data_IF_919232774619
#
_entry.id   IF_919232774619
#
_cell.length_a   1.000
_cell.length_b   1.000
_cell.length_c   1.000
_cell.angle_alpha   90.00
_cell.angle_beta   90.00
_cell.angle_gamma   90.00
#
_symmetry.space_group_name_H-M   'P 1'
#
loop_
_entity.id
_entity.type
_entity.pdbx_description
1 polymer ?
#
# COMPACT_ATOMS: atom_id res chain seq x y z
N UNK A 1 -37.15 19.70 61.28
CA UNK A 1 -37.75 20.17 59.94
C UNK A 1 -35.77 20.49 59.32
N UNK A 2 -34.92 20.79 59.63
CA UNK A 2 -34.02 20.51 59.52
C UNK A 2 -32.77 19.78 58.56
N UNK A 3 -33.02 18.67 58.99
CA UNK A 3 -32.35 17.28 58.40
C UNK A 3 -33.07 17.23 56.80
N UNK A 4 -34.60 17.29 56.78
CA UNK A 4 -34.90 17.31 55.89
C UNK A 4 -34.48 17.88 54.76
N UNK A 5 -34.17 19.51 54.84
CA UNK A 5 -33.70 20.61 54.09
C UNK A 5 -32.26 20.24 53.53
N UNK A 6 -31.67 19.46 54.55
CA UNK A 6 -30.19 19.14 53.66
C UNK A 6 -30.07 17.89 53.02
N UNK A 7 -30.85 16.62 53.27
CA UNK A 7 -30.77 15.64 52.60
C UNK A 7 -31.51 16.25 50.99
N UNK A 8 -32.37 17.28 51.00
CA UNK A 8 -32.50 17.44 49.82
C UNK A 8 -31.68 18.68 48.76
N UNK A 9 -31.04 19.44 49.91
CA UNK A 9 -30.00 20.46 49.35
C UNK A 9 -29.08 19.05 48.35
N UNK A 10 -28.25 17.90 49.40
CA UNK A 10 -27.75 17.21 49.24
C UNK A 10 -28.18 16.50 48.12
N UNK A 11 -29.03 16.06 47.78
CA UNK A 11 -29.47 15.19 46.36
C UNK A 11 -29.70 16.04 45.24
N UNK A 12 -30.20 18.01 45.02
CA UNK A 12 -30.24 18.25 44.18
C UNK A 12 -28.63 18.80 43.91
N UNK A 13 -27.33 18.35 44.90
CA UNK A 13 -26.15 18.69 44.39
C UNK A 13 -25.95 17.83 43.75
N UNK A 14 -25.82 16.07 44.25
CA UNK A 14 -25.43 15.13 43.52
C UNK A 14 -26.40 15.20 42.23
N UNK A 15 -27.36 15.43 41.95
CA UNK A 15 -27.78 15.87 40.45
C UNK A 15 -27.79 16.49 39.53
N UNK A 16 -27.21 17.68 40.49
CA UNK A 16 -26.15 18.67 39.61
C UNK A 16 -25.12 18.11 38.74
N UNK A 17 -24.21 17.05 39.92
CA UNK A 17 -22.92 16.88 39.50
C UNK A 17 -23.22 15.97 38.52
N UNK A 18 -24.18 15.14 38.80
CA UNK A 18 -24.10 14.16 37.38
C UNK A 18 -24.70 14.30 36.31
N UNK A 19 -25.63 15.61 35.91
CA UNK A 19 -25.56 16.34 34.79
C UNK A 19 -24.33 17.40 34.46
N UNK A 20 -23.44 17.70 35.00
CA UNK A 20 -22.31 18.23 34.49
C UNK A 20 -20.78 17.16 33.86
N UNK A 21 -21.05 16.37 34.73
CA UNK A 21 -20.14 14.81 34.07
C UNK A 21 -20.79 14.03 32.86
N UNK A 22 -22.30 14.34 32.72
CA UNK A 22 -22.92 13.45 31.24
C UNK A 22 -22.35 14.52 30.18
N UNK A 23 -22.43 15.96 31.02
CA UNK A 23 -21.92 17.25 29.62
C UNK A 23 -20.25 16.68 28.99
N UNK A 24 -19.26 16.34 29.62
CA UNK A 24 -18.00 15.98 29.49
C UNK A 24 -18.38 14.76 29.32
N UNK A 25 -18.68 14.24 28.92
CA UNK A 25 -18.70 12.85 27.87
C UNK A 25 -18.46 12.93 26.68
N UNK A 26 -17.35 12.45 25.75
CA UNK A 26 -17.38 12.37 24.34
C UNK A 26 -18.35 11.76 23.72
N UNK A 27 -19.34 12.62 22.63
CA UNK A 27 -20.90 12.26 21.96
C UNK A 27 -19.86 11.24 20.65
N UNK A 28 -19.59 10.20 20.39
CA UNK A 28 -19.12 9.53 19.23
C UNK A 28 -20.06 9.83 18.32
N UNK A 29 -21.19 10.31 18.17
CA UNK A 29 -21.94 10.47 17.35
C UNK A 29 -22.07 12.48 17.15
N UNK A 30 -21.03 12.65 17.36
CA UNK A 30 -20.71 14.66 17.10
C UNK A 30 -19.77 14.23 15.98
N UNK A 31 -20.35 15.38 14.69
CA UNK A 31 -19.67 15.11 13.46
C UNK A 31 -17.87 15.96 14.08
N UNK A 32 -16.61 15.28 14.12
CA UNK A 32 -15.96 15.80 14.71
C UNK A 32 -15.13 17.02 13.53
N UNK A 33 -15.83 17.70 12.60
CA UNK A 33 -15.42 18.34 11.54
C UNK A 33 -16.40 19.88 12.20
N UNK A 34 -15.80 20.91 12.14
CA UNK A 34 -15.91 22.16 13.02
C UNK A 34 -17.22 22.71 11.86
N UNK A 35 -18.24 23.13 12.61
CA UNK A 35 -19.72 23.52 12.24
C UNK A 35 -19.61 24.05 10.88
N UNK A 36 -18.71 25.16 11.03
CA UNK A 36 -18.40 26.58 10.01
C UNK A 36 -17.62 25.29 8.78
N UNK A 37 -17.12 24.56 8.38
CA UNK A 37 -16.75 23.48 7.64
C UNK A 37 -17.88 22.48 7.18
N UNK A 38 -18.70 22.67 7.64
CA UNK A 38 -20.33 21.70 6.79
C UNK A 38 -20.83 22.99 5.67
N UNK A 39 -20.34 22.54 4.80
CA UNK A 39 -21.30 22.95 3.23
C UNK A 39 -22.25 22.31 3.58
N UNK A 40 -23.78 22.98 3.64
CA UNK A 40 -24.83 22.52 3.39
C UNK A 40 -25.21 22.22 2.08
N UNK A 41 -24.79 20.75 2.14
CA UNK A 41 -25.26 20.34 0.93
C UNK A 41 -26.62 19.75 1.18
N UNK A 42 -27.38 20.77 1.28
CA UNK A 42 -29.24 20.38 1.31
C UNK A 42 -29.50 19.73 -0.11
N UNK A 43 -29.52 18.45 -0.27
CA UNK A 43 -29.88 18.45 -2.21
C UNK A 43 -29.04 17.50 -2.76
N UNK A 44 -27.65 17.79 -2.31
CA UNK A 44 -26.99 16.48 -3.14
C UNK A 44 -27.13 15.38 -2.64
N UNK A 45 -27.28 14.46 -3.42
CA UNK A 45 -27.45 12.77 -3.03
C UNK A 45 -25.96 12.48 -3.11
N UNK A 46 -25.58 11.91 -1.78
CA UNK A 46 -24.08 11.35 -1.50
C UNK A 46 -24.12 10.08 -3.03
N UNK A 47 -23.16 10.68 -4.09
CA UNK A 47 -22.55 10.12 -4.59
C UNK A 47 -21.11 9.38 -3.96
N UNK A 48 -21.55 8.22 -3.60
CA UNK A 48 -19.70 7.62 -3.36
C UNK A 48 -18.94 7.37 -4.20
N UNK A 49 -17.97 8.21 -4.04
CA UNK A 49 -16.59 8.40 -4.67
C UNK A 49 -16.69 6.42 -5.79
N UNK A 50 -16.84 7.05 -6.79
CA UNK A 50 -16.32 5.66 -7.74
C UNK A 50 -14.89 5.24 -7.94
N UNK A 51 -14.34 3.99 -6.85
CA UNK A 51 -13.21 3.72 -7.01
C UNK A 51 -12.62 4.00 -9.30
N UNK A 52 -11.84 4.98 -8.81
CA UNK A 52 -10.52 4.79 -9.74
C UNK A 52 -10.28 3.65 -10.15
N UNK A 53 -10.99 2.90 -11.48
CA UNK A 53 -10.29 1.47 -11.36
C UNK A 53 -8.42 1.37 -11.82
N UNK A 54 -7.86 0.85 -10.71
CA UNK A 54 -6.33 0.95 -10.50
C UNK A 54 -5.60 0.02 -12.26
N UNK A 55 -5.09 1.18 -13.05
CA UNK A 55 -4.42 0.19 -14.40
C UNK A 55 -3.79 -0.55 -14.44
N UNK A 56 -3.89 -1.70 -15.21
CA UNK A 56 -3.67 -2.87 -15.31
C UNK A 56 -2.84 -3.09 -15.88
N UNK A 57 -1.82 -4.36 -15.72
CA UNK A 57 -0.46 -4.49 -16.52
C UNK A 57 -1.15 -5.16 -18.36
N UNK A 58 -2.49 -5.72 -18.27
CA UNK A 58 -2.97 -6.29 -19.10
C UNK A 58 -3.64 -5.43 -20.71
N UNK A 59 -3.81 -3.85 -19.92
CA UNK A 59 -3.71 -2.27 -20.90
C UNK A 59 -2.35 -2.25 -21.82
N UNK A 60 -1.83 -2.45 -21.42
CA UNK A 60 -0.04 -1.89 -22.11
C UNK A 60 0.19 -2.68 -23.17
N UNK A 61 0.92 -1.97 -24.04
CA UNK A 61 1.79 -2.87 -25.03
C UNK A 61 3.47 -3.03 -24.21
N UNK A 62 4.21 -3.86 -24.98
CA UNK A 62 5.08 -4.41 -24.37
C UNK A 62 6.12 -3.08 -24.26
N UNK A 63 5.95 -2.54 -25.25
CA UNK A 63 7.21 -1.29 -24.83
C UNK A 63 6.56 -0.14 -24.07
N UNK A 64 5.44 0.02 -23.68
CA UNK A 64 4.96 0.62 -22.50
C UNK A 64 5.47 0.08 -21.08
N UNK A 65 5.21 -1.61 -21.17
CA UNK A 65 5.80 -1.94 -20.10
C UNK A 65 7.27 -2.47 -19.53
N UNK A 66 8.31 -2.13 -20.45
CA UNK A 66 10.01 -2.28 -20.97
C UNK A 66 10.10 -0.98 -20.66
N UNK A 67 9.46 0.19 -20.76
CA UNK A 67 10.17 1.62 -21.20
C UNK A 67 11.29 2.50 -19.75
N UNK A 68 11.97 2.31 -20.03
CA UNK A 68 12.96 2.80 -19.34
C UNK A 68 14.07 2.07 -18.80
N UNK A 69 14.16 0.77 -18.86
CA UNK A 69 14.95 -0.17 -18.42
C UNK A 69 16.10 -0.21 -19.56
N UNK A 70 17.51 -0.45 -18.94
CA UNK A 70 18.29 -0.92 -19.71
C UNK A 70 18.37 -1.61 -21.18
N UNK A 71 19.12 -0.83 -22.18
CA UNK A 71 18.94 -1.87 -23.29
C UNK A 71 19.36 -3.13 -23.37
N UNK A 72 20.56 -3.55 -22.46
CA UNK A 72 21.23 -4.61 -22.23
C UNK A 72 20.49 -5.55 -21.87
N UNK A 73 19.15 -5.25 -20.79
CA UNK A 73 18.30 -5.80 -19.89
C UNK A 73 16.87 -6.34 -21.12
N UNK A 74 16.66 -4.98 -21.67
CA UNK A 74 15.86 -5.36 -22.80
C UNK A 74 16.07 -6.22 -23.57
N UNK A 75 17.22 -6.38 -24.32
CA UNK A 75 17.63 -7.14 -25.06
C UNK A 75 17.25 -8.78 -25.14
N UNK A 76 17.10 -9.12 -23.79
CA UNK A 76 17.36 -10.30 -22.69
C UNK A 76 15.49 -10.36 -22.37
N UNK A 77 14.56 -9.89 -22.86
CA UNK A 77 13.26 -9.66 -22.52
C UNK A 77 12.39 -10.27 -24.16
N UNK A 78 11.57 -11.08 -23.55
CA UNK A 78 11.07 -11.45 -22.68
C UNK A 78 12.05 -13.18 -21.99
N UNK A 79 12.78 -13.20 -20.87
CA UNK A 79 13.55 -14.02 -20.36
C UNK A 79 12.87 -15.49 -20.18
N UNK A 80 13.67 -16.60 -19.47
CA UNK A 80 13.01 -17.37 -18.85
C UNK A 80 12.11 -17.58 -17.88
N UNK A 81 10.56 -17.31 -17.49
CA UNK A 81 9.85 -17.44 -16.08
C UNK A 81 10.35 -18.50 -15.24
N UNK A 82 10.52 -19.51 -15.91
CA UNK A 82 10.58 -20.76 -14.79
C UNK A 82 12.16 -20.44 -14.54
N UNK A 83 13.08 -20.23 -15.12
CA UNK A 83 14.62 -19.86 -14.76
C UNK A 83 14.26 -18.64 -13.65
N UNK A 84 13.86 -17.56 -13.59
CA UNK A 84 13.48 -16.26 -13.01
C UNK A 84 12.79 -17.08 -11.18
N UNK A 85 11.95 -17.57 -11.85
CA UNK A 85 11.30 -18.26 -10.30
C UNK A 85 12.21 -19.23 -9.67
N UNK A 86 12.95 -19.84 -10.20
CA UNK A 86 14.18 -20.68 -9.48
C UNK A 86 15.11 -20.11 -8.89
N UNK A 87 15.92 -18.85 -9.62
CA UNK A 87 16.68 -17.41 -9.27
C UNK A 87 16.43 -17.32 -7.38
N UNK A 88 14.83 -17.11 -7.35
CA UNK A 88 14.00 -16.68 -6.13
C UNK A 88 14.48 -17.42 -5.09
N UNK A 89 15.61 -18.82 -5.12
CA UNK A 89 15.72 -19.43 -3.83
C UNK A 89 16.60 -19.52 -3.54
N UNK A 90 17.81 -19.12 -4.60
CA UNK A 90 19.52 -18.83 -3.89
C UNK A 90 19.59 -17.75 -3.67
N UNK A 91 18.59 -16.40 -4.17
CA UNK A 91 19.24 -15.37 -3.83
C UNK A 91 17.91 -14.73 -2.53
N UNK A 92 17.52 -15.58 -2.07
CA UNK A 92 16.46 -15.55 -1.05
C UNK A 92 15.37 -15.04 -1.00
N UNK A 93 15.35 -14.57 -2.39
CA UNK A 93 13.68 -13.60 -2.51
C UNK A 93 12.31 -13.66 -1.64
N UNK A 94 12.16 -15.53 -2.08
CA UNK A 94 11.10 -15.71 -1.52
C UNK A 94 11.43 -16.11 0.15
N UNK A 95 12.35 -16.19 0.80
CA UNK A 95 12.47 -15.89 2.08
C UNK A 95 11.45 -14.76 2.87
N UNK A 96 11.34 -13.46 2.66
CA UNK A 96 10.66 -12.33 2.56
C UNK A 96 9.44 -12.08 1.68
N UNK A 97 9.40 -12.77 0.40
CA UNK A 97 8.71 -12.45 -0.34
C UNK A 97 7.46 -13.68 -0.37
N UNK A 98 5.92 -13.49 -0.50
CA UNK A 98 5.44 -14.34 -0.91
C UNK A 98 4.19 -14.19 -1.96
N UNK A 99 3.41 -14.93 -2.72
CA UNK A 99 3.00 -14.81 -3.79
C UNK A 99 1.06 -14.80 -2.94
N UNK A 100 1.21 -15.18 -1.69
CA UNK A 100 0.02 -15.11 -0.87
C UNK A 100 -0.67 -13.83 -0.12
N UNK A 101 -1.59 -13.43 -1.20
CA UNK A 101 -2.15 -11.93 -0.07
C UNK A 101 -2.43 -12.06 1.12
N UNK A 102 -2.63 -13.62 1.33
CA UNK A 102 -3.40 -13.95 2.72
C UNK A 102 -2.38 -13.85 3.88
N UNK A 103 -1.24 -13.66 3.77
CA UNK A 103 0.16 -14.04 4.82
C UNK A 103 0.77 -12.75 5.02
N UNK A 104 0.96 -12.44 5.84
CA UNK A 104 1.94 -11.06 6.81
C UNK A 104 3.16 -11.43 6.74
N UNK A 105 3.68 -10.63 5.70
CA UNK A 105 5.41 -11.18 5.72
C UNK A 105 6.25 -9.89 5.70
N UNK A 106 7.56 -9.58 5.84
CA UNK A 106 8.38 -9.02 6.23
C UNK A 106 8.75 -8.48 5.29
N UNK A 107 8.39 -8.44 3.77
CA UNK A 107 8.52 -7.74 2.93
C UNK A 107 7.08 -7.80 2.16
N UNK A 108 6.82 -6.55 1.07
CA UNK A 108 5.50 -6.60 0.44
C UNK A 108 5.57 -7.88 -0.60
N UNK A 109 4.39 -8.08 -0.85
CA UNK A 109 3.37 -9.83 -0.91
C UNK A 109 4.09 -9.24 -3.18
N UNK A 110 4.01 -10.54 -3.56
CA UNK A 110 4.01 -10.59 -5.27
C UNK A 110 2.91 -10.99 -5.26
N UNK A 111 1.85 -11.32 -4.91
CA UNK A 111 0.58 -11.52 -5.36
C UNK A 111 -0.07 -10.25 -6.12
N UNK A 112 -0.23 -10.33 -7.71
CA UNK A 112 -0.92 -9.32 -8.68
C UNK A 112 0.46 -8.04 -9.00
N UNK A 113 1.77 -8.67 -8.15
CA UNK A 113 3.01 -7.74 -8.77
C UNK A 113 2.78 -7.41 -9.50
N UNK A 114 3.10 -7.94 -11.19
CA UNK A 114 2.78 -7.04 -12.28
C UNK A 114 1.94 -5.75 -12.37
N UNK A 115 0.40 -5.76 -11.73
CA UNK A 115 -0.43 -5.04 -11.58
C UNK A 115 -0.43 -3.66 -10.41
N UNK A 116 0.48 -3.72 -9.45
CA UNK A 116 1.08 -3.13 -8.49
C UNK A 116 1.98 -2.45 -9.40
N UNK A 117 2.88 -2.82 -10.19
CA UNK A 117 4.24 -2.15 -10.59
C UNK A 117 3.59 -1.18 -11.37
N UNK A 118 2.35 -1.49 -11.86
CA UNK A 118 1.66 -0.37 -13.03
C UNK A 118 1.57 1.13 -12.49
N UNK A 119 0.79 0.45 -11.27
CA UNK A 119 0.44 1.83 -10.20
C UNK A 119 1.77 2.46 -9.68
N UNK A 120 2.52 1.97 -8.98
CA UNK A 120 3.98 1.93 -8.19
C UNK A 120 5.17 3.32 -9.25
N UNK A 121 5.00 2.78 -10.68
CA UNK A 121 5.50 3.51 -11.58
C UNK A 121 5.11 4.31 -11.91
N UNK A 122 3.63 4.46 -12.23
CA UNK A 122 2.48 6.27 -12.30
C UNK A 122 2.83 7.10 -11.08
N UNK A 123 3.17 6.15 -9.66
CA UNK A 123 3.28 7.22 -8.36
C UNK A 123 4.25 7.92 -8.25
N UNK A 124 5.57 6.69 -8.95
CA UNK A 124 6.91 7.38 -9.00
C UNK A 124 7.70 8.35 -9.93
N UNK A 125 6.30 8.28 -10.90
CA UNK A 125 6.86 9.32 -12.35
C UNK A 125 7.94 8.16 -13.35
N UNK A 126 7.97 7.01 -12.76
CA UNK A 126 8.75 5.74 -13.80
C UNK A 126 8.08 5.80 -14.97
N UNK A 127 8.83 5.54 -16.44
CA UNK A 127 8.92 5.17 -17.68
C UNK A 127 7.86 4.22 -17.66
N UNK A 128 8.04 2.77 -17.28
CA UNK A 128 7.28 1.64 -17.35
C UNK A 128 7.39 1.02 -15.89
N UNK A 129 6.32 -0.08 -15.60
CA UNK A 129 5.96 -0.86 -15.01
C UNK A 129 7.32 -1.87 -13.99
N UNK A 130 7.97 -2.38 -15.46
CA UNK A 130 9.49 -2.82 -15.26
C UNK A 130 9.98 -2.56 -14.89
N UNK A 131 10.51 -0.39 -15.28
CA UNK A 131 11.39 -0.55 -14.42
C UNK A 131 10.88 0.00 -12.95
N UNK A 132 10.34 0.01 -12.44
CA UNK A 132 9.59 -0.03 -11.04
C UNK A 132 10.86 -1.66 -10.30
N UNK A 133 10.25 -2.67 -11.34
CA UNK A 133 10.05 -4.23 -10.61
C UNK A 133 12.08 -3.98 -10.27
N UNK A 134 12.87 -3.16 -11.35
CA UNK A 134 14.41 -3.35 -11.98
C UNK A 134 14.62 -2.47 -11.07
N UNK A 135 14.64 -1.39 -10.91
CA UNK A 135 15.09 -0.39 -9.59
C UNK A 135 14.69 -1.18 -8.26
N UNK A 136 13.66 -1.45 -7.96
CA UNK A 136 13.46 -2.38 -6.39
C UNK A 136 14.34 -3.40 -6.65
N UNK A 137 15.00 -4.53 -7.48
CA UNK A 137 15.66 -5.27 -7.39
C UNK A 137 17.33 -4.88 -7.18
N UNK A 138 17.81 -4.20 -7.71
CA UNK A 138 19.06 -3.43 -7.97
C UNK A 138 19.25 -2.13 -6.53
N UNK A 139 18.51 -1.37 -6.62
CA UNK A 139 18.74 -0.52 -5.83
C UNK A 139 17.38 -0.38 -5.07
N UNK A 140 17.37 -1.51 -3.52
CA UNK A 140 16.07 -1.83 -2.66
C UNK A 140 15.60 -0.24 -2.20
N UNK A 141 16.63 0.31 -1.86
CA UNK A 141 16.36 1.45 -0.86
C UNK A 141 15.87 3.28 -1.55
N UNK A 142 15.97 3.29 -2.79
CA UNK A 142 15.28 3.83 -3.71
C UNK A 142 13.93 4.44 -3.37
N UNK A 143 13.24 3.25 -3.21
CA UNK A 143 11.99 3.65 -2.86
C UNK A 143 10.94 2.50 -1.71
N UNK A 144 11.00 2.70 -0.37
CA UNK A 144 10.31 1.76 0.54
C UNK A 144 9.08 1.79 0.30
N UNK A 145 8.31 0.72 0.11
CA UNK A 145 6.72 0.79 0.53
C UNK A 145 6.50 1.00 1.75
N UNK A 146 5.33 1.65 1.74
CA UNK A 146 4.51 2.35 3.09
C UNK A 146 4.63 0.98 3.86
N UNK A 147 4.49 1.07 5.09
CA UNK A 147 4.41 0.17 6.10
C UNK A 147 5.76 -0.75 6.28
N UNK A 148 6.56 -0.47 5.61
CA UNK A 148 7.66 -1.68 5.61
C UNK A 148 9.37 -0.92 5.90
N UNK A 149 10.09 -1.50 6.42
CA UNK A 149 11.57 -0.92 6.90
C UNK A 149 12.54 -0.43 6.07
N UNK A 150 13.32 0.26 5.72
CA UNK A 150 14.54 0.00 4.96
C UNK A 150 15.44 -0.58 5.69
N UNK A 151 16.36 -0.96 4.39
CA UNK A 151 17.52 -1.72 4.76
C UNK A 151 17.36 -3.36 5.10
N UNK A 152 16.13 -3.93 5.07
CA UNK A 152 15.63 -5.29 5.09
C UNK A 152 15.96 -5.94 3.66
N UNK A 153 15.75 -5.31 2.52
CA UNK A 153 16.23 -5.78 1.03
C UNK A 153 17.43 -5.99 0.63
N UNK A 154 18.33 -6.95 0.64
CA UNK A 154 19.40 -7.21 0.37
C UNK A 154 20.51 -5.61 -0.48
N UNK A 155 20.85 -4.88 -0.64
CA UNK A 155 21.91 -3.83 -2.06
C UNK A 155 22.54 -4.55 -2.70
N UNK A 156 22.70 -5.70 -2.34
CA UNK A 156 23.95 -6.57 -3.41
C UNK A 156 24.01 -7.46 -4.70
N UNK A 157 22.30 -7.22 -5.39
CA UNK A 157 21.82 -7.65 -6.11
C UNK A 157 22.40 -7.30 -7.43
N UNK A 158 22.80 -5.99 -7.39
CA UNK A 158 23.53 -4.78 -8.35
C UNK A 158 24.53 -5.57 -8.82
N UNK A 159 25.44 -6.58 -8.30
CA UNK A 159 26.82 -6.94 -8.43
C UNK A 159 26.41 -8.22 -8.34
N UNK A 160 25.49 -8.88 -7.54
CA UNK A 160 25.29 -10.42 -7.62
C UNK A 160 24.28 -10.82 -8.62
N UNK A 161 23.38 -10.53 -9.67
CA UNK A 161 22.68 -10.66 -10.16
C UNK A 161 23.22 -10.10 -12.04
N UNK A 162 23.41 -11.39 -12.80
CA UNK A 162 23.80 -10.85 -13.75
C UNK A 162 22.24 -9.99 -15.04
N UNK A 163 22.69 -9.77 -16.03
CA UNK A 163 21.61 -8.91 -16.66
C UNK A 163 20.46 -10.36 -17.59
N UNK A 164 21.23 -10.95 -17.30
CA UNK A 164 19.98 -12.49 -17.70
C UNK A 164 19.52 -13.03 -16.80
N UNK A 165 19.84 -12.25 -15.63
CA UNK A 165 19.15 -13.26 -13.79
C UNK A 165 18.12 -12.12 -14.00
N UNK A 166 18.45 -11.04 -14.20
CA UNK A 166 17.78 -9.57 -13.90
C UNK A 166 16.33 -10.00 -14.87
N UNK A 167 16.54 -10.48 -16.29
CA UNK A 167 15.68 -10.15 -17.14
C UNK A 167 14.89 -11.85 -17.19
N UNK A 168 14.88 -12.31 -16.39
CA UNK A 168 14.14 -13.93 -15.48
C UNK A 168 13.37 -13.70 -14.80
N UNK A 169 14.19 -12.71 -14.38
CA UNK A 169 13.33 -12.47 -12.66
C UNK A 169 12.27 -11.45 -13.06
N UNK A 170 12.37 -10.31 -13.93
CA UNK A 170 11.47 -9.53 -14.08
C UNK A 170 10.35 -10.29 -15.34
N UNK A 171 10.48 -11.47 -16.08
CA UNK A 171 10.13 -11.88 -16.64
C UNK A 171 8.89 -12.83 -15.76
N UNK A 172 9.42 -13.49 -14.98
CA UNK A 172 8.76 -13.66 -13.86
C UNK A 172 7.73 -13.13 -13.32
N UNK A 173 8.20 -12.34 -12.66
CA UNK A 173 7.33 -10.81 -11.80
C UNK A 173 6.23 -10.70 -12.41
N UNK A 174 6.56 -10.10 -13.89
CA UNK A 174 5.75 -9.51 -14.45
C UNK A 174 4.25 -10.35 -15.13
N UNK A 175 4.68 -11.99 -14.84
CA UNK A 175 3.74 -12.79 -15.26
C UNK A 175 2.54 -13.14 -13.97
N UNK A 176 3.25 -12.33 -12.66
CA UNK A 176 2.28 -12.47 -11.72
C UNK A 176 0.97 -11.44 -11.88
N UNK A 177 0.12 -12.21 -12.52
CA UNK A 177 -0.78 -10.34 -12.67
C UNK A 177 -2.49 -11.08 -12.48
N UNK A 178 -3.11 -10.28 -12.04
CA UNK A 178 -4.47 -10.54 -11.80
C UNK A 178 -4.84 -11.39 -12.98
N UNK A 179 -5.95 -12.34 -13.31
CA UNK A 179 -6.42 -13.38 -14.09
C UNK A 179 -7.83 -12.29 -15.11
#
# INVERSE_FOLDING_TARGET
MVRRKSYLLALVGFLLALVVVSACAPNPRLQLISPNMVVLAEGETFVPPTPTPRPRIAGLSDEEILAGLPDAVVSLIPGDAERGLALTVPHNCIGCHVTDNSLIDVAPTWFEIADTAVGRAQQLGLAGPAMYLYTSIINPNDYIVNDYTSDVMPETYAEDLSEQDLADLLTYLLSLRAE
#
